data_IF_139924749124
#
_entry.id   IF_139924749124
#
_cell.length_a   1.000
_cell.length_b   1.000
_cell.length_c   1.000
_cell.angle_alpha   90.00
_cell.angle_beta   90.00
_cell.angle_gamma   90.00
#
_symmetry.space_group_name_H-M   'P 1'
#
loop_
_entity.id
_entity.type
_entity.pdbx_description
1 polymer ?
#
# COMPACT_ATOMS: atom_id res chain seq x y z
N UNK A 1 -8.86 11.47 -14.31
CA UNK A 1 -9.51 10.47 -13.47
C UNK A 1 -9.78 11.42 -11.92
N UNK A 2 -10.36 11.03 -11.34
CA UNK A 2 -10.88 11.70 -10.23
C UNK A 2 -10.36 10.97 -9.45
N UNK A 3 -8.91 11.40 -8.70
CA UNK A 3 -7.99 10.45 -7.46
C UNK A 3 -8.90 10.53 -6.54
N UNK A 4 -8.71 11.09 -5.63
CA UNK A 4 -9.91 10.67 -4.61
C UNK A 4 -11.03 9.75 -4.36
N UNK A 5 -12.01 10.28 -5.67
CA UNK A 5 -13.05 9.17 -5.43
C UNK A 5 -12.33 7.58 -6.09
N UNK A 6 -11.27 7.58 -6.94
CA UNK A 6 -10.65 6.27 -7.42
C UNK A 6 -10.22 5.53 -5.87
N UNK A 7 -9.40 6.35 -5.07
CA UNK A 7 -8.75 5.55 -3.54
C UNK A 7 -10.27 5.37 -2.95
N UNK A 8 -11.11 6.58 -2.50
CA UNK A 8 -12.43 6.44 -2.01
C UNK A 8 -12.76 4.45 -2.51
N UNK A 9 -12.90 4.48 -3.60
CA UNK A 9 -13.56 3.16 -4.52
C UNK A 9 -13.05 2.00 -4.00
N UNK A 10 -11.43 2.26 -4.26
CA UNK A 10 -10.50 1.11 -3.52
C UNK A 10 -10.96 0.81 -2.55
N UNK A 11 -11.08 1.82 -1.28
CA UNK A 11 -10.88 1.38 -0.07
C UNK A 11 -12.14 0.45 0.18
N UNK A 12 -13.57 1.01 -0.33
CA UNK A 12 -15.12 0.73 -0.04
C UNK A 12 -15.20 -0.56 -0.60
N UNK A 13 -14.54 -0.76 -2.08
CA UNK A 13 -15.22 -1.69 -2.97
C UNK A 13 -14.19 -2.90 -2.47
N UNK A 14 -12.79 -2.53 -2.22
CA UNK A 14 -11.85 -3.96 -2.21
C UNK A 14 -11.43 -4.16 -1.31
N UNK A 15 -10.70 -3.21 -0.38
CA UNK A 15 -9.67 -3.26 0.80
C UNK A 15 -10.92 -3.55 1.65
N UNK A 16 -12.10 -2.97 1.93
CA UNK A 16 -12.78 -3.47 3.01
C UNK A 16 -13.53 -4.69 2.83
N UNK A 17 -13.68 -5.50 1.61
CA UNK A 17 -14.71 -6.61 1.71
C UNK A 17 -13.40 -7.91 1.83
N UNK A 18 -11.82 -7.72 2.03
CA UNK A 18 -11.01 -8.24 2.77
C UNK A 18 -10.78 -8.38 3.92
N UNK A 19 -11.54 -7.77 4.88
CA UNK A 19 -11.69 -7.79 5.83
C UNK A 19 -10.63 -6.83 6.89
N UNK A 20 -10.19 -5.87 5.93
CA UNK A 20 -9.60 -4.71 6.69
C UNK A 20 -10.50 -3.83 7.11
N UNK A 21 -11.08 -3.49 8.65
CA UNK A 21 -11.91 -3.08 8.96
C UNK A 21 -11.27 -2.50 10.38
N UNK A 22 -9.99 -2.00 10.49
CA UNK A 22 -9.56 -1.30 11.38
C UNK A 22 -9.46 0.06 11.44
N UNK A 23 -10.10 0.70 11.65
CA UNK A 23 -10.70 2.32 11.02
C UNK A 23 -9.03 3.16 11.05
N UNK A 24 -8.08 2.74 11.68
CA UNK A 24 -6.62 3.74 12.02
C UNK A 24 -6.13 3.14 10.31
N UNK A 25 -6.18 1.94 10.38
CA UNK A 25 -5.27 1.00 9.06
C UNK A 25 -5.97 2.03 8.06
N UNK A 26 -7.46 2.43 7.88
CA UNK A 26 -8.42 2.90 6.46
C UNK A 26 -8.30 4.16 6.55
N UNK A 27 -7.71 4.89 7.48
CA UNK A 27 -7.45 6.10 7.61
C UNK A 27 -5.88 6.00 6.82
N UNK A 28 -5.13 5.64 8.14
CA UNK A 28 -3.57 6.06 6.63
C UNK A 28 -3.81 5.50 5.63
N UNK A 29 -4.19 4.55 4.49
CA UNK A 29 -4.27 4.04 3.52
C UNK A 29 -4.99 5.29 2.99
N UNK A 30 -6.23 6.11 3.11
CA UNK A 30 -7.16 7.16 2.85
C UNK A 30 -5.83 8.31 2.56
N UNK A 31 -4.88 7.96 3.50
CA UNK A 31 -3.69 9.36 3.74
C UNK A 31 -2.54 9.65 2.89
N UNK A 32 -2.27 7.95 2.81
CA UNK A 32 -0.57 8.04 1.97
C UNK A 32 -1.14 7.64 0.69
N UNK A 33 -1.02 8.68 -0.12
CA UNK A 33 -0.86 8.76 -1.52
C UNK A 33 -0.48 7.54 -2.31
N UNK A 34 -0.93 6.21 -2.46
CA UNK A 34 -0.68 5.28 -3.40
C UNK A 34 -0.04 5.31 -4.54
N UNK A 35 -0.58 6.65 -5.44
CA UNK A 35 -0.33 6.86 -7.10
C UNK A 35 0.96 7.42 -7.02
N UNK A 36 1.45 7.95 -5.67
CA UNK A 36 3.14 8.58 -5.57
C UNK A 36 4.31 7.34 -5.60
N UNK A 37 3.71 6.31 -5.25
CA UNK A 37 4.57 5.08 -5.93
C UNK A 37 4.36 4.19 -6.62
N UNK A 38 3.90 4.68 -7.46
CA UNK A 38 3.53 3.75 -8.45
C UNK A 38 4.47 4.76 -9.99
N UNK A 39 5.22 3.86 -10.96
CA UNK A 39 6.14 4.57 -11.26
C UNK A 39 4.97 5.00 -12.53
N UNK A 40 5.33 6.05 -13.26
CA UNK A 40 4.54 6.61 -14.31
C UNK A 40 3.44 6.42 -15.45
N UNK A 41 4.49 5.59 -16.17
CA UNK A 41 3.77 4.39 -17.12
C UNK A 41 2.24 3.51 -16.76
N UNK A 42 2.31 3.16 -15.24
CA UNK A 42 1.46 2.71 -14.79
C UNK A 42 0.57 3.02 -13.67
N UNK A 43 0.82 4.64 -13.74
CA UNK A 43 -0.37 5.41 -12.50
C UNK A 43 -1.85 5.08 -12.77
N UNK A 44 -2.63 4.66 -13.69
CA UNK A 44 -3.74 4.43 -14.13
C UNK A 44 -3.91 2.92 -13.40
N UNK A 45 -2.83 2.07 -13.18
CA UNK A 45 -3.16 0.84 -11.69
C UNK A 45 -3.15 1.20 -10.57
N UNK A 46 -2.68 2.26 -10.28
CA UNK A 46 -2.43 3.11 -8.59
C UNK A 46 -3.42 2.31 -7.49
N UNK A 47 -5.13 2.15 -8.19
CA UNK A 47 -6.39 1.62 -7.43
C UNK A 47 -7.33 0.00 -7.78
N UNK A 48 -6.20 -0.50 -9.34
CA UNK A 48 -6.60 -1.16 -9.69
C UNK A 48 -6.11 -2.29 -8.82
N UNK A 49 -7.14 -3.93 -8.37
CA UNK A 49 -6.48 -4.55 -7.89
C UNK A 49 -5.75 -5.50 -7.96
N UNK A 50 -4.79 -5.35 -8.83
CA UNK A 50 -3.47 -6.45 -9.45
C UNK A 50 -1.98 -5.51 -8.72
N UNK A 51 -1.22 -6.46 -9.19
CA UNK A 51 0.23 -6.41 -8.63
C UNK A 51 0.69 -5.43 -9.77
N UNK A 52 1.57 -3.99 -9.83
CA UNK A 52 1.96 -2.53 -10.53
C UNK A 52 3.52 -3.23 -10.63
N UNK A 53 3.94 -3.69 -11.93
CA UNK A 53 5.49 -4.02 -11.88
C UNK A 53 5.84 -2.74 -12.12
N UNK A 54 7.47 -2.27 -11.32
CA UNK A 54 8.48 -1.18 -10.86
C UNK A 54 9.29 -1.45 -11.55
N UNK A 55 9.67 -2.54 -12.02
CA UNK A 55 11.28 -2.05 -13.43
C UNK A 55 10.15 -3.28 -14.93
N UNK A 56 9.83 -1.51 -15.91
CA UNK A 56 9.28 -1.79 -17.04
C UNK A 56 10.47 -3.05 -18.28
N UNK A 57 10.30 -3.62 -18.62
CA UNK A 57 10.57 -4.70 -19.66
C UNK A 57 11.50 -5.79 -18.30
N UNK A 58 11.25 -5.92 -17.43
CA UNK A 58 11.72 -7.03 -16.37
C UNK A 58 10.63 -8.49 -16.20
N UNK A 59 10.42 -9.22 -16.90
CA UNK A 59 9.08 -9.94 -16.83
C UNK A 59 9.36 -10.85 -15.58
N UNK A 60 10.02 -10.91 -14.26
CA UNK A 60 10.44 -10.98 -13.11
C UNK A 60 11.13 -10.22 -12.52
N UNK A 61 10.65 -8.71 -13.02
CA UNK A 61 11.01 -7.77 -11.86
C UNK A 61 10.16 -7.40 -10.96
N UNK A 62 10.38 -6.56 -9.76
CA UNK A 62 9.66 -6.26 -8.25
C UNK A 62 8.67 -6.02 -8.43
N UNK A 63 7.39 -6.33 -8.15
CA UNK A 63 6.19 -5.47 -8.23
C UNK A 63 5.58 -4.92 -7.04
N UNK A 64 4.88 -4.06 -7.50
CA UNK A 64 4.18 -3.57 -6.04
C UNK A 64 2.66 -4.64 -5.52
N UNK A 65 2.38 -4.96 -4.55
CA UNK A 65 1.59 -5.91 -4.23
C UNK A 65 0.02 -5.28 -4.53
N UNK A 66 -1.01 -5.86 -5.09
CA UNK A 66 -2.19 -5.90 -4.96
C UNK A 66 -2.93 -4.71 -3.69
N UNK A 67 -3.65 -3.85 -3.61
CA UNK A 67 -3.65 -2.89 -2.45
C UNK A 67 -4.50 -3.20 -1.24
N UNK A 68 -5.20 -4.43 -1.30
CA UNK A 68 -5.88 -4.89 -0.43
C UNK A 68 -4.78 -5.74 0.31
N UNK A 69 -3.64 -6.51 -0.35
CA UNK A 69 -2.77 -7.12 0.56
C UNK A 69 -1.99 -6.72 1.08
N UNK A 70 -1.35 -5.18 1.04
CA UNK A 70 -0.76 -4.54 1.61
C UNK A 70 -1.77 -3.97 2.85
N UNK A 71 -3.02 -3.53 2.58
CA UNK A 71 -3.90 -3.07 3.53
C UNK A 71 -4.18 -4.44 4.63
N UNK A 72 -4.35 -5.61 4.21
CA UNK A 72 -4.55 -6.71 4.88
C UNK A 72 -2.95 -7.59 5.76
N UNK A 73 -1.74 -6.89 5.24
CA UNK A 73 -0.37 -7.03 5.97
C UNK A 73 -0.44 -5.82 6.96
N UNK A 74 -0.65 -4.52 6.91
CA UNK A 74 -0.55 -3.83 7.97
C UNK A 74 -1.71 -4.12 8.45
N UNK A 75 -2.92 -4.48 8.45
CA UNK A 75 -3.63 -4.88 9.81
C UNK A 75 -3.35 -6.14 10.38
N UNK A 76 -2.70 -6.82 9.83
CA UNK A 76 -2.30 -8.29 10.57
C UNK A 76 -1.06 -8.29 11.43
N UNK A 77 0.01 -7.22 11.34
CA UNK A 77 0.73 -6.72 11.91
C UNK A 77 1.27 -6.28 12.78
N UNK A 78 -0.18 -5.92 13.24
CA UNK A 78 -0.53 -4.55 14.84
C UNK A 78 0.65 -4.14 15.01
N UNK A 79 1.45 -3.20 13.81
CA UNK A 79 2.81 -2.69 14.78
C UNK A 79 2.48 -1.69 15.73
N UNK A 80 2.54 -1.17 16.63
CA UNK A 80 2.77 -0.10 17.50
C UNK A 80 3.65 1.03 17.62
N UNK A 81 3.31 1.91 17.86
CA UNK A 81 3.90 2.68 18.01
C UNK A 81 5.22 3.33 18.98
N UNK A 82 5.96 2.03 19.51
CA UNK A 82 7.06 2.27 20.02
C UNK A 82 7.71 1.01 19.50
N UNK A 83 7.34 0.34 18.41
CA UNK A 83 8.10 -0.81 17.73
C UNK A 83 8.84 -0.29 16.34
N UNK A 84 10.47 -0.95 16.19
CA UNK A 84 11.02 -0.69 15.27
C UNK A 84 10.55 -2.15 13.93
N UNK A 85 10.44 -1.43 12.80
CA UNK A 85 9.60 -2.16 11.59
C UNK A 85 11.46 -3.13 11.08
N UNK A 86 11.71 -3.48 10.47
CA UNK A 86 12.50 -4.32 9.28
C UNK A 86 11.36 -4.33 8.10
N UNK A 87 12.07 -3.90 7.02
CA UNK A 87 10.99 -4.62 5.60
C UNK A 87 12.01 -4.81 4.67
N UNK A 88 12.45 -6.11 4.25
CA UNK A 88 12.88 -7.32 3.45
C UNK A 88 12.31 -6.34 2.47
N UNK A 89 12.48 -5.94 1.20
CA UNK A 89 12.06 -5.59 -0.27
C UNK A 89 11.05 -5.06 -0.67
N UNK A 90 11.79 -3.63 -0.03
CA UNK A 90 10.79 -2.45 0.08
C UNK A 90 10.11 -1.99 -1.54
N UNK A 91 10.91 -2.24 -2.97
CA UNK A 91 9.57 -2.34 -3.64
C UNK A 91 10.00 -0.73 -3.83
N UNK A 92 8.91 -0.53 -4.05
CA UNK A 92 8.42 1.39 -4.43
C UNK A 92 8.36 1.96 -3.53
N UNK A 93 8.60 1.10 -1.85
CA UNK A 93 8.48 2.25 -0.55
C UNK A 93 7.29 2.27 -0.15
N UNK A 94 5.68 1.95 -0.50
CA UNK A 94 4.52 2.27 -0.56
C UNK A 94 4.49 1.14 1.21
N UNK A 95 5.39 -0.01 1.18
CA UNK A 95 4.36 -0.42 2.51
C UNK A 95 5.04 0.44 3.41
N UNK A 96 6.20 -0.09 3.09
CA UNK A 96 7.20 1.15 3.95
C UNK A 96 7.01 2.47 4.96
N UNK A 97 6.44 3.49 3.88
CA UNK A 97 5.23 4.60 4.27
C UNK A 97 4.33 4.20 5.41
N UNK A 98 3.51 3.34 5.01
CA UNK A 98 2.47 2.83 5.48
C UNK A 98 2.89 2.36 6.98
N UNK A 99 4.05 1.20 6.89
CA UNK A 99 4.42 0.80 8.56
C UNK A 99 5.01 2.41 8.93
N UNK A 100 5.51 3.01 8.54
CA UNK A 100 6.53 4.47 9.29
C UNK A 100 4.71 5.18 9.52
N UNK A 101 3.50 5.31 9.41
CA UNK A 101 2.52 5.47 9.71
C UNK A 101 2.46 4.84 11.39
N UNK A 102 2.74 3.99 11.85
CA UNK A 102 2.71 2.68 13.18
C UNK A 102 3.38 2.79 13.85
N UNK A 103 5.04 2.64 12.99
CA UNK A 103 6.11 2.05 14.14
C UNK A 103 6.86 3.67 14.29
N UNK A 104 7.86 3.02 15.08
CA UNK A 104 8.39 4.43 15.39
C UNK A 104 9.93 4.62 14.55
N UNK A 105 10.21 3.29 13.98
CA UNK A 105 11.66 3.48 12.55
C UNK A 105 10.73 2.24 11.99
N UNK A 106 11.23 2.29 10.65
CA UNK A 106 11.02 1.55 9.69
C UNK A 106 12.76 1.58 8.83
N UNK A 107 13.28 0.01 8.91
CA UNK A 107 14.49 -0.02 8.20
C UNK A 107 14.32 -0.93 7.29
N UNK A 108 14.57 -0.14 5.69
CA UNK A 108 14.60 -0.81 4.33
C UNK A 108 15.53 -1.16 3.39
#
# INVERSE_FOLDING_TARGET
MNLELARFNMIEQQIRPWEVLDPAVISILGSIRREDFVPPAHRALAFADTQVPLLPGAPNGACMLEPKIEAKLLQELKVQHHERALEIGAGSGFMAALLARRAAEVTT
#
